data_IF_734987750823
#
_entry.id   IF_734987750823
#
_cell.length_a   1.000
_cell.length_b   1.000
_cell.length_c   1.000
_cell.angle_alpha   90.00
_cell.angle_beta   90.00
_cell.angle_gamma   90.00
#
_symmetry.space_group_name_H-M   'P 1'
#
loop_
_entity.id
_entity.type
_entity.pdbx_description
1 polymer ?
#
# COMPACT_ATOMS: atom_id res chain seq x y z
N UNK A 1 -9.66 9.69 -14.37
CA UNK A 1 -8.60 10.29 -13.09
C UNK A 1 -9.71 9.99 -11.55
N UNK A 2 -10.41 9.81 -11.65
CA UNK A 2 -11.10 10.04 -10.10
C UNK A 2 -12.12 8.45 -9.41
N UNK A 3 -11.70 7.06 -10.50
CA UNK A 3 -12.11 6.12 -10.15
C UNK A 3 -11.04 5.26 -9.50
N UNK A 4 -9.73 5.75 -10.18
CA UNK A 4 -8.66 5.30 -9.52
C UNK A 4 -8.02 5.31 -8.47
N UNK A 5 -8.64 6.59 -8.31
CA UNK A 5 -8.18 7.13 -7.16
C UNK A 5 -9.18 6.32 -5.43
N UNK A 6 -10.64 6.21 -5.79
CA UNK A 6 -11.47 5.79 -5.22
C UNK A 6 -10.85 4.24 -5.15
N UNK A 7 -10.28 3.37 -6.03
CA UNK A 7 -10.15 1.94 -5.72
C UNK A 7 -9.03 1.62 -4.47
N UNK A 8 -7.79 2.30 -5.07
CA UNK A 8 -6.64 2.67 -4.34
C UNK A 8 -6.68 2.61 -2.51
N UNK A 9 -7.73 3.92 -2.49
CA UNK A 9 -7.93 3.85 -1.00
C UNK A 9 -8.95 2.93 -0.15
N UNK A 10 -9.14 2.26 -1.39
CA UNK A 10 -10.48 0.93 0.14
C UNK A 10 -9.30 -0.21 -0.15
N UNK A 11 -8.00 -0.63 -0.93
CA UNK A 11 -7.41 -1.54 -0.82
C UNK A 11 -6.40 -1.24 0.06
N UNK A 12 -5.58 0.12 0.90
CA UNK A 12 -5.19 0.93 1.47
C UNK A 12 -5.71 0.74 2.57
N UNK A 13 -7.43 0.62 3.04
CA UNK A 13 -8.00 0.63 4.60
C UNK A 13 -7.28 0.11 5.52
N UNK A 14 -6.65 -1.01 5.34
CA UNK A 14 -6.13 -1.88 6.99
C UNK A 14 -4.67 -1.54 6.97
N UNK A 15 -3.88 -0.97 5.76
CA UNK A 15 -2.53 -0.44 5.72
C UNK A 15 -2.16 0.61 6.63
N UNK A 16 -1.44 0.33 7.36
CA UNK A 16 -0.29 1.63 7.76
C UNK A 16 0.77 1.73 7.51
N UNK A 17 0.87 3.44 7.60
CA UNK A 17 2.11 4.10 7.53
C UNK A 17 2.27 4.58 8.17
N UNK A 18 3.44 4.83 8.58
CA UNK A 18 4.22 5.26 9.92
C UNK A 18 5.47 5.92 9.13
N UNK A 19 4.94 7.72 9.75
CA UNK A 19 6.34 8.53 9.42
C UNK A 19 6.78 9.08 10.45
N UNK A 20 8.24 9.42 10.12
CA UNK A 20 9.12 9.41 11.21
C UNK A 20 9.93 10.91 11.01
N UNK A 21 9.50 11.50 11.25
CA UNK A 21 10.55 13.19 11.03
C UNK A 21 10.53 13.97 12.41
N UNK A 22 11.31 14.95 12.38
CA UNK A 22 11.57 15.84 13.28
C UNK A 22 10.72 16.98 13.44
N UNK A 23 10.36 17.11 11.80
CA UNK A 23 9.23 18.63 10.81
C UNK A 23 7.70 17.81 11.49
N UNK A 24 7.23 18.07 12.13
CA UNK A 24 5.83 17.86 12.32
C UNK A 24 4.87 18.64 11.57
N UNK A 25 5.24 19.42 10.34
CA UNK A 25 4.29 20.13 9.39
C UNK A 25 4.78 18.92 8.13
N UNK A 26 5.70 18.42 7.91
CA UNK A 26 6.21 17.87 7.27
C UNK A 26 4.99 16.07 7.70
N UNK A 27 5.09 15.86 8.50
CA UNK A 27 4.80 14.67 9.53
C UNK A 27 2.60 14.29 8.91
N UNK A 28 2.58 16.02 9.29
CA UNK A 28 1.14 16.29 9.36
C UNK A 28 0.26 16.08 8.19
N UNK A 29 1.76 16.74 6.85
CA UNK A 29 1.23 16.88 5.62
C UNK A 29 0.95 15.52 4.55
N UNK A 30 2.21 15.05 5.24
CA UNK A 30 1.82 13.47 4.32
C UNK A 30 0.93 12.61 5.05
N UNK A 31 0.93 12.48 6.53
CA UNK A 31 -0.39 12.12 7.06
C UNK A 31 -1.90 12.41 6.14
N UNK A 32 -1.96 13.41 6.12
CA UNK A 32 -3.10 13.83 5.40
C UNK A 32 -3.07 13.41 3.65
N UNK A 33 -2.19 13.44 3.24
CA UNK A 33 -1.84 13.01 1.64
C UNK A 33 -2.14 11.23 1.55
N UNK A 34 -1.42 10.29 2.86
CA UNK A 34 -1.78 8.91 2.59
C UNK A 34 -3.03 8.94 3.06
N UNK A 35 -3.77 9.71 4.02
CA UNK A 35 -5.03 8.91 4.41
C UNK A 35 -5.91 9.64 3.16
N UNK A 36 -6.01 10.52 2.54
CA UNK A 36 -6.88 10.49 0.77
C UNK A 36 -6.25 9.53 0.37
N UNK A 37 -5.50 8.86 0.01
CA UNK A 37 -4.95 7.36 -0.42
C UNK A 37 -6.09 6.48 0.25
N UNK A 38 -6.40 6.56 1.29
CA UNK A 38 -7.13 5.21 2.11
C UNK A 38 -5.92 4.84 3.07
N UNK A 39 -4.74 4.82 3.68
CA UNK A 39 -3.93 4.43 4.43
C UNK A 39 -4.69 4.74 5.62
N UNK A 40 -4.20 4.06 6.82
CA UNK A 40 -3.97 4.67 7.86
C UNK A 40 -2.58 5.09 8.04
N UNK A 41 -2.49 6.07 9.16
CA UNK A 41 -1.42 7.03 9.25
C UNK A 41 -1.36 7.45 10.88
N UNK A 42 0.17 7.29 11.29
CA UNK A 42 0.34 7.48 12.56
C UNK A 42 2.08 8.03 12.54
N UNK A 43 2.34 8.98 13.26
CA UNK A 43 3.99 9.36 12.92
C UNK A 43 4.62 9.57 14.45
N UNK A 44 5.68 10.10 14.04
CA UNK A 44 6.31 9.66 15.27
C UNK A 44 7.69 11.07 14.95
N UNK A 45 7.86 12.09 16.04
CA UNK A 45 8.96 12.95 15.82
C UNK A 45 10.09 12.85 16.36
N UNK A 46 10.30 11.87 16.82
CA UNK A 46 11.54 10.88 17.71
C UNK A 46 11.93 9.36 16.92
N UNK A 47 13.12 9.39 17.17
CA UNK A 47 13.30 7.78 17.19
C UNK A 47 12.93 6.96 17.79
N UNK A 48 13.35 7.35 18.86
CA UNK A 48 12.27 6.39 20.20
C UNK A 48 11.15 6.25 20.68
N UNK A 49 10.50 7.06 20.14
CA UNK A 49 8.65 6.95 20.26
C UNK A 49 8.72 6.10 19.16
N UNK A 50 9.19 5.81 17.54
CA UNK A 50 9.13 4.93 16.70
C UNK A 50 9.47 3.43 16.80
N UNK A 51 10.59 3.47 17.74
CA UNK A 51 11.12 2.01 18.05
C UNK A 51 9.93 1.33 18.91
N UNK A 52 9.52 2.33 20.16
CA UNK A 52 7.71 2.03 20.55
C UNK A 52 6.73 1.21 20.21
N UNK A 53 6.27 2.06 18.85
CA UNK A 53 5.77 1.98 18.11
C UNK A 53 5.66 0.69 17.43
N UNK A 54 6.65 0.38 17.15
CA UNK A 54 6.87 -1.30 15.85
C UNK A 54 6.97 -2.44 16.37
N UNK A 55 6.71 -2.43 17.94
CA UNK A 55 6.78 -3.10 19.07
C UNK A 55 5.19 -3.55 19.32
N UNK A 56 4.49 -2.50 19.04
CA UNK A 56 2.85 -2.68 19.44
C UNK A 56 2.36 -3.29 18.10
N UNK A 57 2.67 -2.59 16.90
CA UNK A 57 1.53 -2.55 15.82
C UNK A 57 2.86 -2.01 14.56
N UNK A 58 2.83 -3.00 14.12
CA UNK A 58 3.79 -3.43 12.73
C UNK A 58 3.38 -2.03 12.00
N UNK A 59 4.15 -1.11 10.97
CA UNK A 59 3.66 -0.79 9.74
C UNK A 59 3.98 -1.45 8.92
N UNK A 60 2.81 -1.49 7.62
CA UNK A 60 2.64 -1.98 6.57
C UNK A 60 4.06 -0.93 5.51
N UNK A 61 4.04 0.45 5.73
CA UNK A 61 4.89 1.29 5.00
C UNK A 61 5.51 2.01 6.26
N UNK A 62 6.76 2.59 6.20
CA UNK A 62 7.56 3.30 6.76
C UNK A 62 8.19 4.64 6.33
N UNK A 63 7.71 5.98 6.12
CA UNK A 63 8.77 7.33 5.55
C UNK A 63 9.72 7.28 6.54
N UNK A 64 10.62 7.91 6.38
CA UNK A 64 11.67 7.91 7.32
C UNK A 64 12.51 9.17 7.11
N UNK A 65 12.66 10.62 8.05
CA UNK A 65 13.54 10.70 7.79
C UNK A 65 15.22 10.53 7.97
N UNK A 66 15.69 10.89 6.85
CA UNK A 66 17.31 10.50 6.78
C UNK A 66 18.32 11.64 8.38
N UNK A 67 17.50 12.26 8.75
CA UNK A 67 17.74 13.28 9.92
C UNK A 67 16.94 13.49 10.78
N UNK A 68 16.98 12.70 11.78
CA UNK A 68 16.51 12.52 13.38
C UNK A 68 16.69 13.44 14.82
N UNK A 69 17.24 14.65 14.64
CA UNK A 69 17.83 15.14 15.58
C UNK A 69 19.40 14.69 15.55
N UNK A 70 19.42 13.94 16.56
CA UNK A 70 20.85 13.74 17.18
C UNK A 70 21.16 11.69 16.40
N UNK A 71 20.08 11.43 16.20
CA UNK A 71 19.69 10.09 15.65
C UNK A 71 19.78 9.87 14.02
N UNK A 72 21.02 9.36 13.06
CA UNK A 72 20.79 8.69 11.96
C UNK A 72 19.34 7.78 11.68
N UNK A 73 18.63 8.29 10.87
CA UNK A 73 17.55 7.64 9.96
C UNK A 73 18.15 6.40 9.60
N UNK A 74 19.40 6.38 9.01
CA UNK A 74 19.94 5.00 8.59
C UNK A 74 20.12 4.01 9.66
N UNK A 75 20.30 4.76 10.93
CA UNK A 75 20.27 3.65 12.00
C UNK A 75 18.69 2.68 12.00
N UNK A 76 18.11 3.79 12.40
CA UNK A 76 16.67 3.57 12.06
C UNK A 76 16.55 2.07 11.21
N UNK A 77 16.41 2.60 9.66
CA UNK A 77 16.32 1.48 8.53
C UNK A 77 17.41 0.48 9.16
N UNK A 78 18.14 0.20 9.01
CA UNK A 78 18.72 -0.99 10.16
C UNK A 78 18.31 -1.58 10.71
N UNK A 79 17.32 -1.04 11.52
CA UNK A 79 16.46 -1.12 12.76
C UNK A 79 15.21 -2.07 12.03
N UNK A 80 14.94 -1.67 11.20
CA UNK A 80 13.42 -1.96 10.52
C UNK A 80 14.17 -2.96 9.65
N UNK A 81 14.99 -3.20 8.96
CA UNK A 81 15.25 -4.03 7.79
C UNK A 81 16.27 -5.68 8.78
N UNK A 82 16.32 -5.16 10.07
CA UNK A 82 17.36 -6.58 10.71
C UNK A 82 15.66 -7.58 11.26
N UNK A 83 14.40 -7.00 11.36
CA UNK A 83 13.33 -7.54 11.56
C UNK A 83 12.68 -8.42 10.78
N UNK A 84 13.52 -8.19 9.72
CA UNK A 84 12.95 -9.44 8.47
C UNK A 84 11.59 -8.94 7.99
N UNK A 85 10.50 -8.20 8.02
CA UNK A 85 9.42 -7.92 8.19
C UNK A 85 8.95 -8.00 6.76
N UNK A 86 10.12 -7.34 5.79
CA UNK A 86 9.72 -7.39 4.33
C UNK A 86 9.43 -5.51 3.91
N UNK A 87 8.64 -5.10 5.14
CA UNK A 87 7.91 -3.79 5.15
C UNK A 87 9.37 -2.41 4.53
N UNK A 88 8.51 -2.02 3.49
CA UNK A 88 8.98 -1.26 2.60
C UNK A 88 8.93 0.19 3.66
N UNK A 89 10.56 0.88 3.03
CA UNK A 89 11.21 2.33 3.90
C UNK A 89 11.49 2.87 3.01
N UNK A 90 10.80 3.96 3.22
CA UNK A 90 10.84 5.03 1.79
C UNK A 90 11.90 6.24 2.86
N UNK A 91 13.15 6.72 2.64
CA UNK A 91 14.18 8.17 2.67
C UNK A 91 13.48 8.85 2.65
N UNK A 92 13.30 10.49 3.17
CA UNK A 92 13.34 11.48 3.15
C UNK A 92 14.77 12.12 3.49
N UNK A 93 15.17 13.12 2.36
CA UNK A 93 16.07 13.76 2.73
C UNK A 93 16.24 15.13 2.67
N UNK A 94 16.22 15.91 3.30
CA UNK A 94 16.01 17.42 3.62
C UNK A 94 17.03 18.03 2.22
N UNK A 95 17.90 17.66 2.43
CA UNK A 95 19.34 17.81 0.66
C UNK A 95 19.94 16.51 0.28
N UNK A 96 20.44 16.90 -1.11
CA UNK A 96 20.69 15.85 -1.81
C UNK A 96 22.24 15.34 -1.56
N UNK A 97 22.38 14.17 -0.55
CA UNK A 97 23.57 14.03 -0.32
C UNK A 97 23.51 12.24 -1.25
N UNK A 98 24.17 12.55 -1.91
CA UNK A 98 24.13 11.20 -2.78
C UNK A 98 25.08 9.88 -2.02
N UNK A 99 26.19 10.30 -1.65
CA UNK A 99 26.45 9.15 -0.17
C UNK A 99 25.49 8.67 0.61
N UNK A 100 24.42 9.19 1.36
CA UNK A 100 23.86 8.98 2.51
C UNK A 100 22.68 8.39 1.17
N UNK A 101 22.35 8.74 0.43
CA UNK A 101 21.28 8.03 -0.27
C UNK A 101 21.63 6.52 -1.03
N UNK A 102 22.70 6.52 -1.55
CA UNK A 102 23.40 5.10 -1.60
C UNK A 102 23.88 4.08 -0.31
N UNK A 103 24.48 4.55 0.56
CA UNK A 103 24.04 3.84 1.74
C UNK A 103 22.65 3.45 1.94
N UNK A 104 21.31 4.33 1.69
CA UNK A 104 20.22 3.88 2.14
C UNK A 104 20.03 2.92 1.24
N UNK A 105 20.05 3.15 -0.01
CA UNK A 105 19.59 1.92 -0.66
C UNK A 105 20.45 0.49 -0.91
N UNK A 106 21.59 0.75 0.36
CA UNK A 106 22.39 -0.38 0.37
C UNK A 106 21.73 -1.44 1.55
N UNK A 107 21.27 -0.47 2.39
CA UNK A 107 20.85 -0.94 3.84
C UNK A 107 19.24 -1.46 2.92
N UNK A 108 18.68 -1.54 1.94
CA UNK A 108 17.44 -1.78 1.51
C UNK A 108 16.77 -1.09 2.07
N UNK A 109 16.32 0.47 1.65
CA UNK A 109 15.65 1.58 1.28
C UNK A 109 14.83 0.83 -0.09
N UNK A 110 13.76 1.42 0.24
CA UNK A 110 12.88 1.03 -1.11
C UNK A 110 13.27 2.38 -2.28
N UNK A 111 13.10 3.27 -1.41
CA UNK A 111 13.81 4.94 -2.60
C UNK A 111 14.44 5.39 -1.81
N UNK A 112 14.74 6.49 -2.21
CA UNK A 112 15.28 8.12 -1.20
C UNK A 112 14.78 9.32 -2.13
N UNK A 113 13.77 9.58 -1.64
CA UNK A 113 12.89 11.25 -1.79
C UNK A 113 13.71 12.26 -1.19
N UNK A 114 14.23 13.46 -1.78
CA UNK A 114 14.80 14.56 -1.63
C UNK A 114 13.64 15.36 -1.32
N UNK A 115 13.82 16.35 -0.14
CA UNK A 115 12.38 17.01 -0.13
C UNK A 115 12.99 18.83 -1.24
N UNK A 116 12.27 19.72 -1.62
CA UNK A 116 10.29 19.17 -1.23
C UNK A 116 10.03 18.32 -1.94
N UNK A 117 8.75 17.43 -1.48
CA UNK A 117 8.53 16.07 -1.46
C UNK A 117 7.44 16.02 -2.94
N UNK A 118 8.00 15.60 -4.14
CA UNK A 118 7.15 15.39 -5.01
C UNK A 118 5.93 14.27 -4.77
N UNK A 119 4.69 14.43 -4.16
CA UNK A 119 3.94 13.85 -3.86
C UNK A 119 3.22 12.72 -4.85
N UNK A 120 3.44 13.41 -5.53
CA UNK A 120 2.95 11.90 -7.10
C UNK A 120 4.25 11.07 -6.96
N UNK A 121 5.65 11.63 -7.20
CA UNK A 121 6.62 10.42 -7.12
C UNK A 121 6.48 9.09 -5.93
N UNK A 122 6.14 10.37 -4.60
CA UNK A 122 6.13 9.45 -3.70
C UNK A 122 5.14 8.08 -3.09
N UNK A 123 3.56 8.85 -4.24
CA UNK A 123 2.81 7.79 -4.27
C UNK A 123 2.92 6.82 -5.29
N UNK A 124 3.52 7.36 -6.40
CA UNK A 124 3.59 6.00 -7.21
C UNK A 124 4.81 5.00 -6.44
N UNK A 125 5.83 5.42 -6.24
CA UNK A 125 7.17 4.47 -5.32
C UNK A 125 6.06 3.73 -4.15
N UNK A 126 5.41 4.17 -3.63
CA UNK A 126 4.62 3.27 -2.28
C UNK A 126 3.55 2.29 -3.33
N UNK A 127 2.77 2.66 -4.01
CA UNK A 127 2.25 1.41 -5.05
C UNK A 127 3.11 0.80 -5.43
N UNK A 128 3.79 0.92 -5.87
CA UNK A 128 4.83 -0.10 -6.77
C UNK A 128 5.22 -0.93 -5.59
N UNK A 129 5.74 -0.41 -4.17
CA UNK A 129 6.18 -1.15 -3.50
C UNK A 129 5.44 -1.93 -2.83
N UNK A 130 3.97 -1.65 -2.94
CA UNK A 130 2.98 -2.85 -2.46
C UNK A 130 2.99 -3.70 -3.05
N UNK A 131 2.61 -3.43 -4.55
CA UNK A 131 2.65 -4.18 -5.78
C UNK A 131 3.58 -5.39 -5.55
N UNK A 132 5.10 -4.65 -5.30
CA UNK A 132 5.67 -6.32 -5.23
C UNK A 132 5.69 -7.06 -4.00
N UNK A 133 5.54 -6.36 -2.75
CA UNK A 133 4.99 -7.19 -1.39
C UNK A 133 4.17 -8.40 -1.53
N UNK A 134 3.08 -8.10 -2.29
CA UNK A 134 1.97 -9.06 -2.66
C UNK A 134 2.75 -10.06 -4.15
N UNK A 135 3.73 -9.95 -4.35
CA UNK A 135 4.20 -10.68 -5.57
C UNK A 135 5.56 -11.37 -4.56
N UNK A 136 6.43 -10.80 -3.80
CA UNK A 136 6.98 -11.64 -3.27
C UNK A 136 6.50 -12.21 -1.86
N UNK A 137 5.77 -11.79 -1.26
CA UNK A 137 4.55 -12.65 -0.24
C UNK A 137 4.25 -14.07 -0.58
N UNK A 138 3.93 -14.15 -1.62
CA UNK A 138 3.60 -15.49 -2.32
C UNK A 138 4.43 -16.52 -2.10
N UNK A 139 5.93 -15.82 -2.10
CA UNK A 139 7.06 -16.96 -2.27
C UNK A 139 7.44 -16.86 -0.50
N UNK A 140 7.34 -16.41 -0.07
CA UNK A 140 7.98 -16.75 1.46
C UNK A 140 6.90 -16.39 2.75
N UNK A 141 6.50 -17.13 3.66
CA UNK A 141 5.86 -17.82 4.30
C UNK A 141 5.64 -16.39 5.57
N UNK A 142 5.46 -15.73 5.43
CA UNK A 142 5.48 -14.06 6.38
C UNK A 142 4.46 -13.10 6.14
N UNK A 143 3.09 -13.26 6.91
CA UNK A 143 2.02 -12.86 6.93
C UNK A 143 1.15 -13.40 5.65
N UNK A 144 0.34 -14.50 5.43
CA UNK A 144 -0.76 -14.42 4.61
C UNK A 144 -1.38 -13.23 4.47
N UNK A 145 -1.70 -12.87 3.34
CA UNK A 145 -2.68 -11.56 2.78
C UNK A 145 -3.85 -12.42 3.31
N UNK A 146 -4.95 -11.90 4.17
CA UNK A 146 -6.13 -12.41 3.94
C UNK A 146 -6.44 -12.54 2.90
N UNK A 147 -6.15 -13.73 2.41
CA UNK A 147 -6.57 -14.72 1.34
C UNK A 147 -8.42 -14.81 1.33
N UNK A 148 -8.64 -14.19 0.78
CA UNK A 148 -10.18 -14.47 0.21
C UNK A 148 -10.02 -15.68 -0.13
N UNK A 149 -10.92 -16.56 0.24
CA UNK A 149 -10.83 -17.71 -0.16
C UNK A 149 -11.27 -17.73 -1.46
N UNK A 150 -10.23 -18.53 -2.37
CA UNK A 150 -10.46 -18.05 -3.84
C UNK A 150 -10.07 -16.66 -4.52
N UNK A 151 -9.58 -16.34 -4.25
CA UNK A 151 -9.15 -14.53 -4.88
C UNK A 151 -7.88 -15.11 -6.07
N UNK A 152 -6.62 -16.29 -5.01
CA UNK A 152 -5.73 -16.59 -6.18
C UNK A 152 -5.89 -16.99 -7.26
N UNK A 153 -7.28 -18.13 -7.42
CA UNK A 153 -7.78 -18.84 -8.84
C UNK A 153 -8.52 -17.72 -9.90
N UNK A 154 -8.82 -16.51 -9.23
CA UNK A 154 -9.00 -15.21 -10.42
C UNK A 154 -7.85 -15.04 -11.30
N UNK A 155 -8.59 -15.19 -12.61
CA UNK A 155 -7.91 -15.00 -14.03
C UNK A 155 -7.58 -13.08 -13.43
N UNK A 156 -6.61 -12.49 -14.40
CA UNK A 156 -6.54 -10.97 -14.36
C UNK A 156 -7.82 -10.67 -14.84
N UNK A 157 -8.64 -11.13 -16.02
CA UNK A 157 -9.97 -10.55 -16.62
C UNK A 157 -10.94 -10.28 -15.23
N UNK A 158 -11.07 -11.64 -14.31
CA UNK A 158 -12.10 -11.54 -13.41
C UNK A 158 -11.78 -10.81 -12.28
N UNK A 159 -10.81 -10.05 -12.19
CA UNK A 159 -9.87 -9.66 -10.97
C UNK A 159 -10.41 -7.64 -11.83
N UNK A 160 -10.25 -7.78 -12.70
CA UNK A 160 -10.85 -5.94 -13.45
C UNK A 160 -11.91 -6.38 -13.50
N UNK A 161 -12.83 -7.37 -13.58
CA UNK A 161 -14.37 -7.42 -13.53
C UNK A 161 -14.60 -7.18 -12.12
N UNK A 162 -14.37 -8.34 -10.50
CA UNK A 162 -14.08 -7.75 -9.41
C UNK A 162 -14.20 -6.52 -8.89
N UNK A 163 -13.21 -5.45 -9.57
CA UNK A 163 -13.07 -4.47 -9.05
C UNK A 163 -14.19 -3.16 -9.72
N UNK A 164 -14.93 -3.70 -11.02
CA UNK A 164 -15.72 -2.93 -11.59
C UNK A 164 -17.04 -2.77 -10.55
N UNK A 165 -17.17 -4.07 -10.33
CA UNK A 165 -18.54 -4.22 -9.48
C UNK A 165 -18.54 -4.24 -8.12
N UNK A 166 -17.32 -3.89 -7.58
CA UNK A 166 -17.20 -3.82 -6.33
C UNK A 166 -17.23 -1.65 -6.15
N UNK A 167 -16.79 -1.58 -7.10
CA UNK A 167 -16.80 0.06 -7.44
C UNK A 167 -18.47 -0.01 -7.86
N UNK A 168 -19.49 -0.69 -7.82
CA UNK A 168 -21.03 -0.27 -7.78
C UNK A 168 -21.42 -0.36 -9.50
N UNK A 169 -20.40 -0.65 -10.70
CA UNK A 169 -20.51 -0.35 -12.20
C UNK A 169 -21.70 -1.30 -11.98
N UNK A 170 -22.97 -1.21 -12.98
CA UNK A 170 -23.52 -1.98 -13.66
C UNK A 170 -22.67 -2.97 -15.01
N UNK A 171 -23.23 -3.98 -15.50
CA UNK A 171 -22.50 -4.87 -16.61
C UNK A 171 -22.28 -3.86 -17.97
N UNK A 172 -23.19 -2.74 -18.20
CA UNK A 172 -23.13 -1.94 -19.44
C UNK A 172 -21.72 -1.26 -19.61
N UNK A 173 -21.25 -0.58 -18.04
CA UNK A 173 -20.38 0.42 -17.66
C UNK A 173 -18.88 -0.23 -17.76
N UNK A 174 -19.09 -1.43 -16.68
CA UNK A 174 -18.05 -2.43 -17.01
C UNK A 174 -17.32 -2.43 -18.08
N UNK A 175 -18.76 -2.79 -19.33
CA UNK A 175 -18.46 -3.43 -20.43
C UNK A 175 -17.64 -2.45 -21.52
N UNK A 176 -18.20 -1.48 -21.16
CA UNK A 176 -17.51 0.07 -22.11
C UNK A 176 -16.22 -0.20 -21.74
N UNK A 177 -15.60 0.17 -20.22
CA UNK A 177 -14.81 0.29 -19.85
C UNK A 177 -13.60 -0.94 -20.15
N UNK A 178 -13.62 -2.41 -20.26
CA UNK A 178 -13.41 -3.38 -20.34
C UNK A 178 -13.04 -3.58 -22.18
N UNK A 179 -14.14 -2.83 -23.08
CA UNK A 179 -14.09 -3.03 -23.75
C UNK A 179 -14.79 -4.58 -24.68
N UNK A 180 -15.60 -4.83 -23.97
CA UNK A 180 -16.32 -6.66 -23.94
C UNK A 180 -17.76 -6.02 -24.60
N UNK A 181 -18.55 -7.08 -24.25
CA UNK A 181 -20.18 -7.22 -23.94
C UNK A 181 -20.47 -7.17 -22.95
N UNK A 182 -21.75 -6.58 -22.65
CA UNK A 182 -21.68 -6.65 -21.04
C UNK A 182 -22.78 -8.15 -20.68
N UNK A 183 -22.77 -8.91 -22.02
CA UNK A 183 -22.86 -10.40 -21.93
C UNK A 183 -21.60 -11.24 -21.54
N UNK A 184 -20.44 -10.84 -21.75
CA UNK A 184 -19.40 -11.55 -21.63
C UNK A 184 -18.54 -10.80 -20.24
N UNK A 185 -19.24 -9.70 -19.63
CA UNK A 185 -19.44 -9.37 -18.24
C UNK A 185 -19.98 -10.29 -17.10
N UNK A 186 -21.41 -10.47 -17.40
CA UNK A 186 -22.11 -11.47 -17.00
C UNK A 186 -21.36 -12.82 -16.49
N UNK A 187 -20.90 -13.60 -17.14
CA UNK A 187 -19.78 -14.67 -17.48
C UNK A 187 -19.22 -14.73 -16.70
N UNK A 188 -18.14 -13.01 -16.53
CA UNK A 188 -17.06 -13.37 -15.53
C UNK A 188 -17.76 -12.99 -14.35
N UNK A 189 -18.87 -12.25 -13.91
CA UNK A 189 -19.08 -11.81 -12.36
C UNK A 189 -19.72 -13.32 -12.20
N UNK A 190 -20.03 -14.33 -12.89
CA UNK A 190 -20.77 -15.22 -12.14
C UNK A 190 -19.25 -16.32 -11.83
N UNK A 191 -18.39 -16.52 -13.05
CA UNK A 191 -17.09 -17.11 -12.39
C UNK A 191 -16.64 -16.33 -10.67
N UNK A 192 -16.32 -15.11 -11.06
CA UNK A 192 -16.43 -14.78 -9.88
C UNK A 192 -16.59 -15.08 -8.66
N UNK A 193 -18.27 -14.97 -8.47
CA UNK A 193 -19.23 -15.37 -7.48
C UNK A 193 -18.97 -16.69 -7.19
N UNK A 194 -18.57 -17.70 -8.36
CA UNK A 194 -18.41 -19.26 -7.82
C UNK A 194 -17.16 -18.86 -7.27
N UNK A 195 -15.93 -18.27 -7.51
CA UNK A 195 -14.75 -18.57 -7.05
C UNK A 195 -14.53 -18.09 -5.70
N UNK A 196 -15.63 -17.02 -5.32
CA UNK A 196 -14.97 -16.53 -3.82
C UNK A 196 -16.37 -16.99 -3.48
N UNK A 197 -16.83 -17.86 -3.81
CA UNK A 197 -17.99 -18.51 -2.67
C UNK A 197 -19.01 -17.31 -2.27
N UNK A 198 -19.37 -16.09 -3.26
CA UNK A 198 -20.52 -15.42 -2.92
C UNK A 198 -21.86 -15.93 -3.62
N UNK A 199 -22.80 -15.61 -2.95
CA UNK A 199 -24.18 -16.14 -3.27
C UNK A 199 -24.69 -15.11 -3.97
N UNK A 200 -24.36 -14.13 -4.05
CA UNK A 200 -25.16 -12.60 -4.38
C UNK A 200 -23.99 -11.45 -4.41
N UNK A 201 -24.13 -10.41 -4.77
CA UNK A 201 -23.38 -9.24 -5.20
C UNK A 201 -23.18 -8.36 -3.60
N UNK A 202 -24.16 -8.38 -2.86
CA UNK A 202 -23.99 -8.44 -1.95
C UNK A 202 -23.41 -9.09 -0.62
N UNK A 203 -23.16 -10.42 -0.95
CA UNK A 203 -22.48 -11.33 -0.12
C UNK A 203 -21.03 -11.16 -1.05
N UNK A 204 -20.77 -11.12 -2.19
CA UNK A 204 -19.53 -10.71 -2.79
C UNK A 204 -18.78 -9.45 -2.40
N UNK A 205 -19.91 -8.05 -1.91
CA UNK A 205 -19.25 -7.17 -1.48
C UNK A 205 -18.47 -7.52 0.09
N UNK A 206 -19.58 -8.35 0.92
CA UNK A 206 -19.26 -8.59 2.17
C UNK A 206 -18.04 -9.13 2.14
N UNK A 207 -17.48 -10.77 1.19
CA UNK A 207 -16.63 -11.46 1.32
C UNK A 207 -15.69 -10.47 1.04
N UNK A 208 -15.56 -9.58 0.06
CA UNK A 208 -14.48 -8.56 -0.68
C UNK A 208 -13.92 -7.76 0.63
N UNK A 209 -15.14 -7.05 1.61
CA UNK A 209 -14.91 -5.80 2.68
C UNK A 209 -14.52 -6.57 3.83
N UNK A 210 -15.11 -7.77 4.34
CA UNK A 210 -14.51 -8.05 5.73
C UNK A 210 -13.45 -9.12 5.57
N UNK A 211 -12.92 -9.15 4.40
CA UNK A 211 -11.43 -10.44 4.57
C UNK A 211 -10.34 -9.57 4.68
#
# INVERSE_FOLDING_TARGET
>A
MSDEIFYHSFLNRDRLIHIVDTDATTCESLSVLFRLEGFQTTFSLEAAHFAATMERRRPDIVVLNLRLGEESGLSLLRRVKATRTGTPVFMLADTPQLEAAVTAMKLGASDVISKPIDTEYLLSSVREALRRDVHLGAMQGGRRPVEVRGFSQLTPREREVLQLITNGQSNKEAGRELGISPRTIEVHRARVMEKLGARNTADLMRIVLTS
#
